data_IF_767112861158
#
_entry.id   IF_767112861158
#
_cell.length_a   1.000
_cell.length_b   1.000
_cell.length_c   1.000
_cell.angle_alpha   90.00
_cell.angle_beta   90.00
_cell.angle_gamma   90.00
#
_symmetry.space_group_name_H-M   'P 1'
#
loop_
_entity.id
_entity.type
_entity.pdbx_description
1 polymer ?
#
# COMPACT_ATOMS: atom_id res chain seq x y z
N UNK A 1 -34.11 -31.66 -12.44
CA UNK A 1 -33.24 -30.62 -11.45
C UNK A 1 -32.30 -30.61 -12.06
N UNK A 2 -31.88 -29.20 -12.10
CA UNK A 2 -30.72 -28.91 -12.97
C UNK A 2 -29.11 -28.51 -11.92
N UNK A 3 -28.15 -29.58 -12.01
CA UNK A 3 -27.01 -29.51 -11.17
C UNK A 3 -26.14 -28.58 -10.96
N UNK A 4 -26.42 -27.77 -9.37
CA UNK A 4 -25.12 -26.59 -9.46
C UNK A 4 -24.18 -26.32 -9.90
N UNK A 5 -23.73 -25.55 -11.15
CA UNK A 5 -22.78 -25.26 -11.67
C UNK A 5 -21.26 -25.39 -10.87
N UNK A 6 -20.32 -26.52 -10.77
CA UNK A 6 -19.74 -26.82 -9.72
C UNK A 6 -18.32 -25.43 -10.19
N UNK A 7 -18.41 -24.33 -8.86
CA UNK A 7 -17.27 -23.60 -9.07
C UNK A 7 -15.74 -23.91 -9.07
N UNK A 8 -15.64 -24.15 -10.75
CA UNK A 8 -13.98 -24.38 -10.44
C UNK A 8 -13.56 -23.41 -10.12
N UNK A 9 -12.94 -23.38 -8.96
CA UNK A 9 -11.41 -22.43 -8.14
C UNK A 9 -11.41 -22.93 -6.32
N UNK A 10 -10.55 -24.02 -6.40
CA UNK A 10 -10.03 -24.34 -5.26
C UNK A 10 -8.47 -24.86 -5.22
N UNK A 11 -7.38 -24.18 -4.95
CA UNK A 11 -6.35 -24.97 -4.78
C UNK A 11 -6.18 -25.82 -3.90
N UNK A 12 -5.63 -26.98 -4.30
CA UNK A 12 -5.27 -28.36 -2.86
C UNK A 12 -4.85 -27.41 -1.97
N UNK A 13 -5.19 -27.99 -1.07
CA UNK A 13 -4.11 -27.64 0.36
C UNK A 13 -3.16 -28.52 0.44
N UNK A 14 -2.40 -28.17 0.70
CA UNK A 14 -1.01 -28.77 0.69
C UNK A 14 -0.73 -29.69 1.65
N UNK A 15 -0.61 -31.74 1.22
CA UNK A 15 -0.57 -32.32 2.16
C UNK A 15 -0.17 -32.46 3.38
N UNK A 16 1.14 -32.45 2.99
CA UNK A 16 2.16 -32.14 4.29
C UNK A 16 3.71 -31.42 3.98
N UNK A 17 4.36 -31.36 4.75
CA UNK A 17 6.21 -30.66 4.76
C UNK A 17 6.94 -31.93 4.08
N UNK A 18 7.42 -31.71 3.36
CA UNK A 18 8.33 -32.90 2.75
C UNK A 18 9.76 -33.54 3.97
N UNK A 19 9.58 -34.53 4.06
CA UNK A 19 10.44 -34.87 5.25
C UNK A 19 11.88 -36.06 4.25
N UNK A 20 12.16 -35.42 3.62
CA UNK A 20 13.47 -36.69 3.02
C UNK A 20 14.58 -35.57 2.79
N UNK A 21 16.23 -35.78 2.86
CA UNK A 21 16.99 -34.77 2.94
C UNK A 21 17.62 -34.88 4.18
N UNK A 22 18.88 -33.99 3.81
CA UNK A 22 19.36 -33.39 5.23
C UNK A 22 19.14 -32.36 5.59
N UNK A 23 18.69 -31.99 6.87
CA UNK A 23 18.19 -30.76 7.51
C UNK A 23 19.34 -29.83 7.32
N UNK A 24 18.83 -28.40 7.01
CA UNK A 24 20.10 -27.58 6.42
C UNK A 24 19.47 -26.30 7.60
N UNK A 25 20.12 -25.16 7.66
CA UNK A 25 19.61 -23.81 8.59
C UNK A 25 20.00 -23.18 7.13
N UNK A 26 18.97 -22.14 7.24
CA UNK A 26 18.69 -21.16 5.87
C UNK A 26 18.40 -20.12 6.42
N UNK A 27 18.83 -18.77 6.05
CA UNK A 27 18.47 -17.77 6.23
C UNK A 27 17.95 -16.98 5.02
N UNK A 28 16.47 -16.38 5.28
CA UNK A 28 16.25 -15.85 4.63
C UNK A 28 15.74 -14.37 4.67
N UNK A 29 15.46 -13.48 3.63
CA UNK A 29 15.27 -11.98 3.62
C UNK A 29 13.72 -11.75 3.84
N UNK A 30 12.74 -12.75 4.76
CA UNK A 30 11.66 -12.71 4.85
C UNK A 30 12.02 -12.27 6.42
N UNK A 31 11.20 -10.93 6.69
CA UNK A 31 11.28 -10.27 8.07
C UNK A 31 9.75 -10.66 8.76
N UNK A 32 9.43 -11.05 9.59
CA UNK A 32 8.37 -11.47 10.63
C UNK A 32 7.65 -10.14 11.46
N UNK A 33 6.17 -10.41 10.70
CA UNK A 33 5.18 -9.41 11.78
C UNK A 33 5.21 -9.69 12.72
N UNK A 34 5.41 -9.42 14.20
CA UNK A 34 5.40 -9.55 15.26
C UNK A 34 4.20 -9.68 15.71
N UNK A 35 3.42 -8.86 15.58
CA UNK A 35 2.05 -8.52 15.79
C UNK A 35 1.23 -6.89 14.79
N UNK A 36 0.40 -7.83 14.91
CA UNK A 36 -0.84 -7.10 13.91
C UNK A 36 -2.01 -6.35 14.57
N UNK A 37 -2.61 -5.04 14.61
CA UNK A 37 -3.09 -4.97 15.65
C UNK A 37 -4.96 -5.43 15.37
N UNK A 38 -5.24 -6.19 16.31
CA UNK A 38 -6.76 -6.42 15.54
C UNK A 38 -7.83 -5.18 15.85
N UNK A 39 -7.85 -4.78 14.12
CA UNK A 39 -8.79 -3.29 14.25
C UNK A 39 -9.59 -3.43 13.05
N UNK A 40 -10.77 -2.82 12.65
CA UNK A 40 -10.89 -2.56 11.18
C UNK A 40 -10.50 -1.41 10.63
N UNK A 41 -10.06 -1.97 9.64
CA UNK A 41 -9.58 -0.75 8.67
C UNK A 41 -10.55 -0.23 7.74
N UNK A 42 -10.17 0.67 6.97
CA UNK A 42 -11.09 1.74 6.48
C UNK A 42 -10.97 2.28 5.21
N UNK A 43 -11.32 1.67 3.94
CA UNK A 43 -10.90 1.95 3.02
C UNK A 43 -11.60 2.72 1.70
N UNK A 44 -11.04 3.47 0.93
CA UNK A 44 -11.12 5.13 0.33
C UNK A 44 -11.01 4.63 -1.23
N UNK A 45 -12.09 5.15 -2.02
CA UNK A 45 -11.36 5.29 -3.24
C UNK A 45 -11.27 6.91 -3.40
N UNK A 46 -10.17 7.32 -3.72
CA UNK A 46 -9.26 8.75 -3.62
C UNK A 46 -9.48 9.03 -5.26
N UNK A 47 -10.26 10.15 -5.86
CA UNK A 47 -9.91 10.34 -7.45
C UNK A 47 -9.48 11.86 -7.07
N UNK A 48 -8.32 12.37 -8.09
CA UNK A 48 -7.74 13.50 -8.14
C UNK A 48 -8.26 13.83 -9.77
N UNK A 49 -8.24 15.55 -9.57
CA UNK A 49 -8.70 16.20 -11.48
C UNK A 49 -7.75 17.18 -10.81
N UNK A 50 -7.22 17.89 -12.18
CA UNK A 50 -6.80 16.89 -13.23
C UNK A 50 -6.06 15.58 -12.84
N UNK A 51 -6.24 14.56 -14.09
CA UNK A 51 -5.66 13.20 -13.57
C UNK A 51 -3.36 13.54 -13.81
N UNK A 52 -3.04 13.80 -13.02
CA UNK A 52 -1.23 13.79 -12.72
C UNK A 52 -0.50 11.91 -12.49
N UNK A 53 0.51 12.35 -12.33
CA UNK A 53 1.07 11.16 -12.42
C UNK A 53 1.56 10.91 -10.84
N UNK A 54 1.36 9.56 -10.50
CA UNK A 54 1.56 8.84 -9.22
C UNK A 54 2.07 9.78 -8.12
N UNK A 55 3.04 10.04 -8.38
CA UNK A 55 4.44 10.80 -7.50
C UNK A 55 3.64 12.01 -7.28
N UNK A 56 3.27 13.05 -8.43
CA UNK A 56 2.32 14.29 -8.16
C UNK A 56 0.84 14.11 -7.19
N UNK A 57 0.22 13.33 -7.17
CA UNK A 57 -1.07 12.54 -6.36
C UNK A 57 -0.56 12.59 -5.01
N UNK A 58 0.95 11.55 -5.18
CA UNK A 58 1.52 11.49 -3.51
C UNK A 58 2.00 13.03 -2.95
N UNK A 59 1.94 13.69 -3.77
CA UNK A 59 2.22 15.07 -3.72
C UNK A 59 1.11 15.79 -2.49
N UNK A 60 -0.08 15.90 -3.56
CA UNK A 60 -1.18 16.52 -3.34
C UNK A 60 -2.02 15.49 -2.15
N UNK A 61 -1.93 14.02 -1.82
CA UNK A 61 -2.32 13.58 -0.87
C UNK A 61 -1.68 14.28 0.40
N UNK A 62 -0.52 14.18 0.24
CA UNK A 62 0.27 14.93 1.32
C UNK A 62 -0.50 15.95 1.96
N UNK A 63 -0.46 17.12 1.02
CA UNK A 63 -0.89 18.43 1.10
C UNK A 63 -2.78 18.66 1.92
N UNK A 64 -3.45 17.37 1.26
CA UNK A 64 -4.54 16.86 1.94
C UNK A 64 -4.40 16.69 3.46
N UNK A 65 -3.26 15.39 3.60
CA UNK A 65 -3.69 14.78 4.91
C UNK A 65 -2.75 15.82 5.67
N UNK A 66 -2.03 17.11 5.57
CA UNK A 66 -1.41 17.95 6.38
C UNK A 66 -2.62 18.72 6.66
N UNK A 67 -3.75 19.43 5.32
CA UNK A 67 -4.18 20.54 5.95
C UNK A 67 -5.92 20.05 6.64
N UNK A 68 -5.73 19.37 6.22
CA UNK A 68 -7.06 18.46 6.80
C UNK A 68 -7.50 17.23 7.94
N UNK A 69 -6.17 17.00 8.60
CA UNK A 69 -5.57 15.90 9.08
C UNK A 69 -6.81 16.13 10.49
N UNK A 70 -6.72 17.50 11.19
CA UNK A 70 -7.32 18.03 12.70
C UNK A 70 -9.13 18.01 12.66
N UNK A 71 -9.26 18.45 10.95
CA UNK A 71 -10.53 18.86 10.88
C UNK A 71 -11.33 17.71 10.39
N UNK A 72 -11.37 16.80 8.99
CA UNK A 72 -11.95 16.04 8.22
C UNK A 72 -11.45 14.61 8.06
N UNK A 73 -10.60 14.93 8.41
CA UNK A 73 -9.37 13.11 8.91
C UNK A 73 -9.58 12.64 10.45
N UNK A 74 -10.26 13.28 11.29
CA UNK A 74 -10.73 13.39 12.28
C UNK A 74 -9.29 13.03 13.52
N UNK A 75 -8.11 13.61 12.92
CA UNK A 75 -6.42 13.25 13.65
C UNK A 75 -6.05 11.97 12.80
N UNK A 76 -6.44 11.43 12.07
CA UNK A 76 -5.97 10.21 11.54
C UNK A 76 -4.66 10.47 10.46
N UNK A 77 -4.30 9.11 10.68
CA UNK A 77 -2.93 9.15 9.79
C UNK A 77 -3.15 8.36 8.33
N UNK A 78 -4.10 7.97 7.51
CA UNK A 78 -4.44 7.48 6.26
C UNK A 78 -2.78 7.09 5.16
N UNK A 79 -2.82 5.91 4.86
CA UNK A 79 -1.88 6.11 3.98
C UNK A 79 -2.37 5.56 2.03
N UNK A 80 -1.75 6.10 1.61
CA UNK A 80 -2.49 6.25 0.14
C UNK A 80 -1.39 5.37 -0.86
N UNK A 81 -1.46 4.91 -1.81
CA UNK A 81 -1.08 3.57 -2.84
C UNK A 81 -0.87 4.96 -4.05
N UNK A 82 -0.92 6.18 -3.61
CA UNK A 82 -0.44 7.02 -5.50
C UNK A 82 -1.33 7.08 -6.24
N UNK A 83 -2.39 5.96 -6.41
CA UNK A 83 -3.25 6.25 -7.47
C UNK A 83 -5.12 6.21 -6.89
N UNK A 84 -5.67 5.20 -6.74
CA UNK A 84 -7.08 5.48 -6.11
C UNK A 84 -7.30 4.66 -4.48
N UNK A 85 -6.04 3.99 -4.12
CA UNK A 85 -6.67 3.42 -3.18
C UNK A 85 -5.83 3.92 -1.51
N UNK A 86 -6.80 4.65 -0.92
CA UNK A 86 -6.34 5.14 0.56
C UNK A 86 -7.11 3.76 1.77
N UNK A 87 -6.23 4.20 2.67
CA UNK A 87 -6.31 3.11 3.68
C UNK A 87 -6.29 3.83 5.20
N UNK A 88 -7.52 4.07 6.18
CA UNK A 88 -7.47 4.23 7.49
C UNK A 88 -7.63 3.82 8.63
N UNK A 89 -6.96 3.83 9.65
CA UNK A 89 -7.16 3.38 11.05
C UNK A 89 -8.43 3.75 11.47
N UNK A 90 -8.57 4.92 11.20
CA UNK A 90 -10.18 5.29 11.68
C UNK A 90 -11.16 5.55 10.70
N UNK A 91 -12.73 5.74 10.81
CA UNK A 91 -13.27 6.10 9.70
C UNK A 91 -13.74 8.20 10.08
N UNK A 92 -14.16 8.39 8.71
CA UNK A 92 -13.73 9.89 8.66
C UNK A 92 -15.28 9.97 8.69
N UNK A 93 -15.59 11.30 9.07
CA UNK A 93 -17.09 11.68 9.58
C UNK A 93 -17.79 12.24 8.18
N UNK A 94 -17.89 11.37 7.45
CA UNK A 94 -18.20 11.54 5.76
C UNK A 94 -18.55 10.41 5.10
N UNK A 95 -19.03 9.79 4.33
CA UNK A 95 -18.93 8.84 3.32
C UNK A 95 -18.21 9.34 2.00
N UNK A 96 -18.57 10.69 1.61
CA UNK A 96 -18.66 10.98 0.32
C UNK A 96 -17.71 12.48 0.43
N UNK A 97 -16.32 13.07 -0.04
CA UNK A 97 -15.71 14.70 0.51
C UNK A 97 -15.14 14.88 -0.63
N UNK A 98 -15.24 15.69 -1.16
CA UNK A 98 -14.65 16.91 -2.35
C UNK A 98 -13.70 18.17 -1.18
N UNK A 99 -12.22 17.91 -1.33
CA UNK A 99 -11.34 18.73 -1.03
C UNK A 99 -10.19 18.95 -2.29
N UNK A 100 -10.34 20.86 -1.72
CA UNK A 100 -9.79 21.71 -2.91
C UNK A 100 -8.06 21.61 -2.30
N UNK A 101 -7.05 21.52 -2.90
CA UNK A 101 -6.15 20.96 -2.54
C UNK A 101 -5.29 22.30 -3.65
N UNK A 102 -4.14 23.11 -3.09
CA UNK A 102 -2.96 23.39 -3.60
C UNK A 102 -1.95 23.54 -3.03
N UNK A 103 -1.06 22.73 -4.34
CA UNK A 103 0.07 22.86 -4.22
C UNK A 103 1.26 23.79 -4.36
N UNK A 104 1.93 24.28 -3.43
CA UNK A 104 3.00 25.16 -3.43
C UNK A 104 3.87 24.61 -4.14
N UNK A 105 4.66 25.70 -5.08
CA UNK A 105 5.29 25.78 -6.21
C UNK A 105 4.89 25.14 -7.62
N UNK A 106 5.79 25.74 -8.96
CA UNK A 106 5.01 24.93 -10.35
C UNK A 106 5.54 23.46 -10.13
N UNK A 107 4.91 22.73 -10.37
CA UNK A 107 4.95 21.26 -10.97
C UNK A 107 5.30 21.02 -12.82
N UNK A 108 5.56 21.87 -12.76
CA UNK A 108 6.35 22.06 -14.52
C UNK A 108 7.91 21.87 -14.28
N UNK A 109 7.99 21.12 -14.73
CA UNK A 109 10.34 21.46 -15.54
C UNK A 109 10.66 22.94 -15.54
N UNK A 110 9.40 23.63 -16.06
CA UNK A 110 10.00 24.93 -16.08
C UNK A 110 9.72 26.49 -14.81
N UNK A 111 9.76 25.62 -14.04
CA UNK A 111 9.29 27.27 -12.68
C UNK A 111 8.79 28.75 -13.18
N UNK A 112 7.80 28.83 -13.44
CA UNK A 112 7.71 30.56 -13.52
C UNK A 112 6.73 30.90 -11.82
N UNK A 113 7.51 32.10 -11.31
CA UNK A 113 7.05 32.55 -10.41
C UNK A 113 5.95 33.02 -10.04
N UNK A 114 5.54 33.57 -11.62
CA UNK A 114 4.09 34.56 -11.90
C UNK A 114 2.99 33.74 -12.39
N UNK A 115 2.87 32.10 -12.01
CA UNK A 115 2.08 31.07 -12.58
C UNK A 115 1.49 30.84 -11.16
N UNK A 116 0.11 30.99 -11.17
CA UNK A 116 -0.71 30.88 -10.03
C UNK A 116 -0.35 29.13 -9.41
N UNK A 117 -0.22 29.08 -8.15
CA UNK A 117 -0.30 27.84 -7.73
C UNK A 117 -1.12 27.02 -8.31
N UNK A 118 -1.01 25.63 -8.66
CA UNK A 118 -1.62 24.72 -9.46
C UNK A 118 -3.00 23.95 -8.36
N UNK A 119 -3.80 24.08 -8.44
CA UNK A 119 -5.60 23.92 -7.76
C UNK A 119 -5.85 22.27 -8.28
N UNK A 120 -6.00 21.34 -7.10
CA UNK A 120 -6.78 19.91 -7.81
C UNK A 120 -7.76 19.88 -6.45
N UNK A 121 -8.68 18.93 -7.14
CA UNK A 121 -9.70 18.35 -6.83
C UNK A 121 -9.91 17.20 -6.24
N UNK A 122 -9.70 16.75 -4.66
CA UNK A 122 -9.52 15.73 -4.34
C UNK A 122 -10.84 15.01 -3.83
N UNK A 123 -11.48 14.13 -4.75
CA UNK A 123 -12.45 13.52 -4.10
C UNK A 123 -11.84 11.94 -3.64
N UNK A 124 -12.58 11.80 -2.07
CA UNK A 124 -12.64 10.73 -0.69
C UNK A 124 -13.84 10.42 -0.86
N UNK A 125 -14.07 8.59 -1.08
CA UNK A 125 -15.30 8.10 -0.90
C UNK A 125 -15.34 6.94 -0.03
N UNK A 126 -15.64 6.50 0.55
CA UNK A 126 -15.94 5.36 1.48
C UNK A 126 -16.31 4.17 0.57
N UNK A 127 -15.40 3.11 0.12
CA UNK A 127 -16.00 2.19 -0.22
C UNK A 127 -15.99 0.89 0.45
N UNK A 128 -15.09 0.42 1.64
CA UNK A 128 -15.55 -0.64 1.78
C UNK A 128 -14.92 -0.54 3.45
N UNK A 129 -15.06 -1.29 4.45
CA UNK A 129 -14.32 -1.82 6.10
C UNK A 129 -13.54 -3.20 5.74
N UNK A 130 -12.53 -2.96 6.12
CA UNK A 130 -11.77 -4.43 6.19
C UNK A 130 -11.62 -5.13 8.50
N UNK A 131 -12.06 -6.21 7.39
CA UNK A 131 -11.79 -6.77 9.38
C UNK A 131 -10.47 -7.85 9.26
N UNK A 132 -9.49 -6.83 10.04
CA UNK A 132 -8.50 -7.38 10.72
C UNK A 132 -8.54 -9.20 11.45
N UNK A 133 -9.37 -9.19 11.76
CA UNK A 133 -9.45 -10.38 12.80
C UNK A 133 -9.88 -11.64 11.41
N UNK A 134 -10.43 -11.67 10.68
CA UNK A 134 -10.63 -12.59 9.23
C UNK A 134 -8.98 -12.97 8.99
N UNK A 135 -8.22 -11.77 9.02
CA UNK A 135 -6.79 -11.98 8.09
C UNK A 135 -5.99 -12.80 9.26
N UNK A 136 -6.45 -12.46 10.82
CA UNK A 136 -5.66 -13.31 11.49
C UNK A 136 -6.09 -14.89 11.79
N UNK A 137 -7.62 -15.13 11.44
CA UNK A 137 -8.07 -16.49 11.39
C UNK A 137 -7.47 -17.16 10.00
N UNK A 138 -7.12 -16.58 9.06
CA UNK A 138 -6.68 -16.76 7.85
C UNK A 138 -5.00 -17.53 8.32
N UNK A 139 -4.45 -16.31 8.51
CA UNK A 139 -2.96 -16.70 8.88
C UNK A 139 -2.64 -17.53 9.82
N UNK A 140 -3.62 -18.01 10.74
CA UNK A 140 -3.48 -19.09 11.63
C UNK A 140 -3.94 -20.19 11.24
N UNK A 141 -4.38 -20.60 9.97
CA UNK A 141 -5.40 -21.64 9.24
C UNK A 141 -6.60 -22.22 10.16
N UNK A 142 -7.03 -21.31 9.93
CA UNK A 142 -8.61 -21.14 10.94
C UNK A 142 -9.66 -20.79 10.16
N UNK A 143 -9.76 -19.89 8.93
CA UNK A 143 -10.55 -19.68 8.04
C UNK A 143 -9.80 -20.21 6.23
N UNK A 144 -10.66 -19.82 5.20
CA UNK A 144 -10.35 -20.34 4.25
C UNK A 144 -9.87 -18.99 3.56
N UNK A 145 -8.94 -18.31 2.36
CA UNK A 145 -8.27 -17.48 1.95
C UNK A 145 -9.92 -16.48 1.43
N UNK A 146 -10.23 -15.03 1.72
CA UNK A 146 -11.69 -14.50 1.25
C UNK A 146 -10.93 -13.13 0.78
N UNK A 147 -11.80 -12.70 0.36
CA UNK A 147 -11.76 -10.98 -0.17
C UNK A 147 -11.28 -10.18 0.84
N UNK A 148 -12.15 -10.30 1.89
CA UNK A 148 -11.36 -9.16 2.98
C UNK A 148 -10.13 -10.03 3.20
N UNK A 149 -9.26 -11.14 3.51
CA UNK A 149 -8.17 -11.21 3.71
C UNK A 149 -7.26 -10.49 2.55
N UNK A 150 -7.79 -10.40 1.23
CA UNK A 150 -6.57 -10.00 -0.09
C UNK A 150 -7.00 -8.72 0.07
N UNK A 151 -7.38 -7.82 0.66
CA UNK A 151 -7.81 -6.97 1.14
C UNK A 151 -7.15 -6.37 1.64
N UNK A 152 -7.45 -6.72 2.91
CA UNK A 152 -6.00 -6.87 4.24
C UNK A 152 -4.33 -6.65 3.46
N UNK A 153 -4.70 -7.76 3.51
CA UNK A 153 -2.74 -7.71 2.37
C UNK A 153 -2.85 -6.90 1.85
N UNK A 154 -3.63 -6.55 1.08
CA UNK A 154 -3.47 -4.96 -0.08
C UNK A 154 -3.34 -4.22 0.95
N UNK A 155 -4.13 -3.93 1.75
CA UNK A 155 -3.78 -2.60 2.68
C UNK A 155 -2.63 -2.39 3.60
N UNK A 156 -2.05 -3.82 3.91
CA UNK A 156 -0.91 -3.69 4.73
C UNK A 156 0.60 -3.31 4.03
N UNK A 157 0.82 -4.05 2.54
CA UNK A 157 1.32 -3.74 1.22
C UNK A 157 1.35 -2.36 1.18
N UNK A 158 0.44 -1.54 1.01
CA UNK A 158 0.41 -0.05 0.80
C UNK A 158 0.80 0.82 2.09
N UNK A 159 0.32 -0.02 3.21
CA UNK A 159 0.61 0.86 4.36
C UNK A 159 2.42 0.78 4.29
N UNK A 160 3.22 0.04 4.28
CA UNK A 160 4.77 -0.12 4.29
C UNK A 160 5.52 0.41 2.95
N UNK A 161 4.71 0.71 2.31
CA UNK A 161 5.19 1.22 1.06
C UNK A 161 5.07 2.46 1.10
N UNK A 162 4.03 3.64 1.83
CA UNK A 162 3.41 4.65 1.74
C UNK A 162 4.76 5.43 2.32
N UNK A 163 5.58 5.24 3.01
CA UNK A 163 6.42 5.97 3.64
C UNK A 163 7.56 6.41 2.71
N UNK A 164 8.21 4.76 2.11
CA UNK A 164 9.44 4.97 1.28
C UNK A 164 8.97 5.60 0.05
N UNK A 165 7.92 5.56 -0.92
CA UNK A 165 6.92 6.11 -1.81
C UNK A 165 7.25 7.12 -2.13
N UNK A 166 7.07 7.96 -0.73
CA UNK A 166 6.98 9.16 -0.57
C UNK A 166 8.59 9.86 -0.55
N UNK A 167 10.14 9.48 -0.01
CA UNK A 167 10.75 9.36 -0.21
C UNK A 167 11.90 9.52 -1.36
N UNK A 168 11.58 8.32 -1.94
CA UNK A 168 12.51 7.39 -3.08
C UNK A 168 11.64 7.40 -4.17
N UNK A 169 12.64 7.70 -5.50
CA UNK A 169 12.23 7.06 -6.52
C UNK A 169 11.54 5.65 -6.88
N UNK A 170 10.37 5.77 -7.15
CA UNK A 170 9.96 4.38 -7.13
C UNK A 170 9.36 3.57 -8.38
N UNK A 171 9.62 2.69 -8.25
CA UNK A 171 9.55 1.50 -9.60
C UNK A 171 8.60 0.19 -9.13
N UNK A 172 7.42 0.58 -9.08
CA UNK A 172 6.36 -1.03 -8.98
C UNK A 172 6.80 -0.82 -7.61
N UNK A 173 7.31 -2.02 -7.16
CA UNK A 173 7.38 -2.23 -5.71
C UNK A 173 9.03 -1.76 -4.81
N UNK A 174 9.31 -1.33 -5.70
CA UNK A 174 11.09 -0.94 -5.80
C UNK A 174 11.52 0.54 -5.95
N UNK A 175 12.37 0.69 -4.14
CA UNK A 175 12.63 2.11 -3.98
C UNK A 175 13.97 2.12 -4.43
N UNK A 176 14.26 3.53 -4.85
CA UNK A 176 15.90 4.21 -5.73
C UNK A 176 16.57 4.91 -4.82
N UNK A 177 17.76 5.03 -4.14
CA UNK A 177 18.42 6.34 -4.16
C UNK A 177 19.36 7.11 -4.23
N UNK A 178 19.46 8.21 -4.47
CA UNK A 178 20.75 8.66 -5.12
C UNK A 178 22.11 8.66 -4.56
N UNK A 179 21.50 8.06 -2.70
CA UNK A 179 22.71 8.36 -1.73
C UNK A 179 23.86 6.80 -2.17
N UNK A 180 25.19 7.02 -2.30
CA UNK A 180 25.90 6.03 -3.41
C UNK A 180 25.74 6.01 -4.87
N UNK A 181 24.71 6.38 -5.50
CA UNK A 181 24.70 6.32 -7.08
C UNK A 181 26.49 6.26 -7.75
N UNK A 182 26.05 5.55 -8.41
CA UNK A 182 27.71 5.29 -9.60
C UNK A 182 27.74 5.83 -10.58
N UNK A 183 28.37 6.62 -11.47
CA UNK A 183 28.81 6.49 -12.75
C UNK A 183 29.02 5.38 -13.57
N UNK A 184 28.22 5.00 -14.39
CA UNK A 184 27.94 3.99 -15.62
C UNK A 184 28.88 5.04 -16.70
N UNK A 185 29.24 4.51 -17.67
CA UNK A 185 29.60 5.44 -19.16
C UNK A 185 28.51 6.33 -19.55
N UNK A 186 29.23 7.36 -19.90
CA UNK A 186 28.00 8.18 -20.43
C UNK A 186 27.38 9.21 -19.68
N UNK A 187 26.37 9.49 -19.86
CA UNK A 187 25.15 9.94 -18.95
C UNK A 187 24.31 9.57 -17.66
N UNK A 188 24.80 8.14 -17.44
CA UNK A 188 24.25 6.93 -16.73
C UNK A 188 24.72 7.04 -15.55
N UNK A 189 23.49 6.91 -14.61
CA UNK A 189 24.14 6.37 -13.43
C UNK A 189 23.17 4.96 -12.36
N UNK A 190 24.07 4.32 -11.80
CA UNK A 190 23.31 3.08 -11.28
C UNK A 190 22.29 3.58 -9.71
N UNK A 191 21.64 3.73 -9.81
CA UNK A 191 20.83 4.01 -7.94
C UNK A 191 20.96 2.54 -7.49
N UNK A 192 21.11 2.21 -6.12
CA UNK A 192 21.15 1.06 -5.73
C UNK A 192 19.33 1.58 -5.03
N UNK A 193 19.06 0.01 -4.64
CA UNK A 193 17.77 0.71 -3.89
C UNK A 193 17.17 -1.37 -3.33
N UNK A 194 15.96 -0.99 -3.04
CA UNK A 194 15.55 -2.28 -1.98
C UNK A 194 14.27 -2.52 -2.45
N UNK A 195 13.39 -3.51 -2.66
CA UNK A 195 12.08 -4.14 -3.19
C UNK A 195 11.28 -4.26 -2.14
N UNK A 196 10.23 -4.04 -1.23
CA UNK A 196 9.49 -4.20 -0.46
C UNK A 196 7.72 -5.02 -1.10
N UNK A 197 7.64 -5.88 -0.06
CA UNK A 197 6.50 -6.36 -0.05
C UNK A 197 5.66 -6.97 1.22
N UNK A 198 4.41 -6.77 1.37
CA UNK A 198 3.62 -8.02 2.54
C UNK A 198 2.97 -9.21 2.13
N UNK A 199 3.73 -10.43 2.37
CA UNK A 199 2.92 -11.49 2.38
C UNK A 199 2.76 -12.52 3.23
N UNK A 200 1.40 -13.32 2.76
CA UNK A 200 1.08 -14.57 3.82
C UNK A 200 1.93 -15.48 3.70
N UNK A 201 2.16 -15.46 4.59
CA UNK A 201 3.26 -17.23 5.06
C UNK A 201 2.78 -18.52 6.12
N UNK A 202 3.65 -19.43 5.73
CA UNK A 202 2.83 -20.52 6.27
C UNK A 202 3.87 -20.96 7.69
N UNK A 203 3.13 -21.10 9.02
CA UNK A 203 4.07 -21.88 9.94
C UNK A 203 4.37 -20.52 11.03
N UNK A 204 4.38 -19.40 10.49
CA UNK A 204 4.48 -18.31 11.24
C UNK A 204 3.59 -17.95 11.42
N UNK A 205 2.57 -17.14 12.22
CA UNK A 205 1.38 -16.71 12.68
C UNK A 205 1.50 -15.47 12.32
N UNK A 206 2.40 -15.16 11.20
CA UNK A 206 2.30 -13.67 10.40
C UNK A 206 2.53 -13.59 9.41
N UNK A 207 2.45 -12.13 9.07
CA UNK A 207 2.51 -11.43 7.89
C UNK A 207 4.68 -11.35 7.64
N UNK A 208 4.68 -11.69 6.17
CA UNK A 208 6.55 -11.20 5.97
C UNK A 208 6.15 -10.34 5.43
N UNK A 209 7.62 -9.07 5.96
CA UNK A 209 7.98 -8.24 4.62
C UNK A 209 9.04 -8.56 3.91
N UNK A 210 9.02 -9.06 2.43
CA UNK A 210 9.73 -9.21 1.32
C UNK A 210 10.56 -7.98 1.55
N UNK A 211 12.13 -7.83 2.26
CA UNK A 211 13.04 -7.01 1.89
C UNK A 211 14.44 -7.51 0.63
N UNK A 212 14.55 -7.04 -0.66
CA UNK A 212 15.39 -7.14 -1.34
C UNK A 212 16.39 -6.13 -1.58
#
# INVERSE_FOLDING_TARGET
MATPPTQVTEYVRRPAPGKVGKVVNIHSNFFEVKQLPNITIHHYDVTVTPDVPPPVNRKIFQQLTTSYRESDLNGARPVFDGRKNMFSPKAFPFESRMFEIVLAGDITPNPNPARPPPKFKVKVKKASTINLEELHRFLNGRSPLTNNCLTAIMALDVLIRHQPAMLYATVGRSFYTPIGKQALAGPLDVWRGFYQSARPAVGMSSLQFFLL
#
